data_IF_124581119492
#
_entry.id   IF_124581119492
#
_cell.length_a   1.000
_cell.length_b   1.000
_cell.length_c   1.000
_cell.angle_alpha   90.00
_cell.angle_beta   90.00
_cell.angle_gamma   90.00
#
_symmetry.space_group_name_H-M   'P 1'
#
loop_
_entity.id
_entity.type
_entity.pdbx_description
1 polymer ?
#
# COMPACT_ATOMS: atom_id res chain seq x y z
N UNK A 1 33.48 -9.45 -4.11
CA UNK A 1 32.70 -9.46 -5.09
C UNK A 1 33.61 -8.34 -6.13
N UNK A 2 34.42 -8.73 -7.20
CA UNK A 2 34.94 -7.87 -8.19
C UNK A 2 34.10 -7.68 -9.07
N UNK A 3 34.02 -6.36 -9.69
CA UNK A 3 33.03 -6.07 -10.59
C UNK A 3 33.97 -4.84 -11.66
N UNK A 4 34.19 -5.86 -12.46
CA UNK A 4 35.18 -4.72 -13.85
C UNK A 4 34.11 -4.53 -14.70
N UNK A 5 34.26 -3.41 -15.06
CA UNK A 5 33.27 -2.68 -16.06
C UNK A 5 34.21 -2.70 -17.56
N UNK A 6 33.54 -3.29 -18.62
CA UNK A 6 34.19 -3.21 -19.48
C UNK A 6 33.50 -1.90 -20.69
N UNK A 7 33.36 -1.13 -21.46
CA UNK A 7 32.64 -0.17 -22.05
C UNK A 7 32.06 -1.26 -23.58
N UNK A 8 33.02 -1.74 -23.61
CA UNK A 8 33.19 -2.24 -24.79
C UNK A 8 32.72 -4.37 -24.45
N UNK A 9 32.15 -5.05 -23.80
CA UNK A 9 31.75 -6.25 -23.61
C UNK A 9 30.33 -6.22 -22.76
N UNK A 10 29.60 -7.09 -22.69
CA UNK A 10 28.41 -7.42 -21.27
C UNK A 10 29.24 -7.69 -20.15
N UNK A 11 28.69 -7.31 -18.85
CA UNK A 11 29.42 -7.79 -18.32
C UNK A 11 29.49 -8.63 -17.37
N UNK A 12 30.80 -9.85 -17.54
CA UNK A 12 30.62 -11.20 -17.10
C UNK A 12 30.89 -10.78 -15.62
N UNK A 13 29.94 -11.59 -14.35
CA UNK A 13 29.86 -12.00 -13.17
C UNK A 13 30.75 -13.27 -13.23
N UNK A 14 32.34 -13.35 -12.94
CA UNK A 14 32.70 -14.60 -12.65
C UNK A 14 32.47 -14.93 -11.14
N UNK A 15 31.37 -16.09 -11.25
CA UNK A 15 30.93 -16.57 -10.17
C UNK A 15 31.81 -18.13 -10.04
N UNK A 16 32.75 -18.50 -8.78
CA UNK A 16 33.41 -19.59 -9.04
C UNK A 16 32.35 -20.67 -9.27
N UNK A 17 32.65 -21.41 -10.02
CA UNK A 17 31.64 -22.65 -10.36
C UNK A 17 30.52 -22.37 -10.78
N UNK A 18 30.28 -21.67 -12.00
CA UNK A 18 28.97 -21.35 -12.93
C UNK A 18 29.50 -21.17 -14.24
N UNK A 19 28.78 -22.00 -15.11
CA UNK A 19 28.79 -22.79 -16.36
C UNK A 19 28.05 -21.34 -17.04
N UNK A 20 27.96 -20.19 -17.43
CA UNK A 20 27.07 -19.41 -18.69
C UNK A 20 26.79 -20.63 -19.52
N UNK A 21 25.35 -21.00 -19.50
CA UNK A 21 24.73 -21.74 -20.85
C UNK A 21 24.90 -21.21 -21.96
N UNK A 22 25.11 -22.20 -22.68
CA UNK A 22 25.34 -21.60 -24.46
C UNK A 22 24.09 -20.73 -25.33
N UNK A 23 22.83 -20.75 -24.82
CA UNK A 23 21.78 -19.87 -24.93
C UNK A 23 21.83 -18.40 -24.84
N UNK A 24 22.45 -18.49 -23.13
CA UNK A 24 22.69 -16.63 -22.74
C UNK A 24 24.09 -15.98 -23.32
N UNK A 25 24.78 -16.73 -24.08
CA UNK A 25 25.59 -15.90 -25.00
C UNK A 25 24.98 -15.30 -25.99
N UNK A 26 23.53 -15.56 -26.41
CA UNK A 26 23.02 -14.89 -27.71
C UNK A 26 22.62 -13.46 -27.15
N UNK A 27 22.34 -12.91 -26.00
CA UNK A 27 21.96 -11.82 -25.54
C UNK A 27 22.50 -10.59 -24.83
N UNK A 28 22.56 -9.92 -25.56
CA UNK A 28 22.86 -8.95 -24.75
C UNK A 28 21.88 -8.52 -23.26
N UNK A 29 22.75 -8.24 -22.02
CA UNK A 29 22.42 -8.29 -20.62
C UNK A 29 21.69 -6.96 -20.25
N UNK A 30 20.59 -6.22 -20.30
CA UNK A 30 20.45 -4.94 -18.82
C UNK A 30 20.15 -5.46 -17.58
N UNK A 31 20.93 -4.78 -17.21
CA UNK A 31 20.74 -4.24 -15.13
C UNK A 31 19.87 -4.28 -14.78
N UNK A 32 19.02 -4.74 -14.07
CA UNK A 32 18.59 -4.26 -12.84
C UNK A 32 19.41 -4.72 -11.79
N UNK A 33 20.07 -3.89 -10.56
CA UNK A 33 20.10 -3.66 -9.36
C UNK A 33 19.29 -3.09 -8.83
N UNK A 34 18.49 -4.16 -7.98
CA UNK A 34 17.83 -3.04 -6.67
C UNK A 34 18.89 -2.81 -5.86
N UNK A 35 19.10 -1.39 -5.79
CA UNK A 35 20.09 -1.02 -4.42
C UNK A 35 19.33 -1.45 -2.94
N UNK A 36 18.43 -1.71 -3.20
CA UNK A 36 17.86 -2.77 -1.18
C UNK A 36 18.44 -4.19 -1.73
N UNK A 37 18.64 -4.51 -2.66
CA UNK A 37 18.75 -6.46 -2.58
C UNK A 37 20.11 -7.12 -1.55
N UNK A 38 20.02 -6.67 -0.77
CA UNK A 38 20.85 -7.62 0.24
C UNK A 38 20.85 -9.12 -0.16
N UNK A 39 21.94 -9.50 -1.61
CA UNK A 39 22.43 -10.67 -1.25
C UNK A 39 22.71 -11.31 -0.26
N UNK A 40 21.68 -12.67 0.52
CA UNK A 40 22.72 -13.76 0.97
C UNK A 40 23.78 -14.29 0.13
N UNK A 41 24.98 -14.34 1.51
CA UNK A 41 26.06 -15.52 0.21
C UNK A 41 25.76 -16.47 -0.15
N UNK A 42 25.72 -16.67 -1.45
CA UNK A 42 25.40 -17.97 -2.30
C UNK A 42 24.26 -17.67 -3.57
N UNK A 43 23.21 -16.66 -3.34
CA UNK A 43 22.56 -16.32 -4.01
C UNK A 43 22.88 -15.52 -5.58
N UNK A 44 22.16 -16.44 -6.62
CA UNK A 44 22.44 -15.71 -8.17
C UNK A 44 21.52 -15.19 -8.43
N UNK A 45 22.50 -13.68 -8.84
CA UNK A 45 21.66 -12.60 -9.39
C UNK A 45 22.06 -13.09 -10.89
N UNK A 46 20.68 -12.67 -11.74
CA UNK A 46 20.81 -12.97 -13.04
C UNK A 46 20.25 -11.34 -13.73
N UNK A 47 21.42 -10.64 -14.85
CA UNK A 47 20.88 -9.91 -15.30
C UNK A 47 21.14 -9.97 -16.86
N UNK A 48 20.00 -9.92 -17.48
CA UNK A 48 19.94 -10.12 -18.98
C UNK A 48 19.84 -8.52 -20.04
N UNK A 49 20.62 -8.10 -20.73
CA UNK A 49 20.62 -7.16 -21.71
C UNK A 49 19.96 -7.79 -22.97
N UNK A 50 19.04 -7.18 -23.62
CA UNK A 50 18.34 -7.13 -25.18
C UNK A 50 18.78 -6.24 -25.77
N UNK A 51 19.74 -6.78 -27.25
CA UNK A 51 20.40 -5.79 -28.08
C UNK A 51 19.36 -5.06 -28.77
N UNK A 52 18.28 -5.17 -28.91
CA UNK A 52 17.23 -4.67 -29.82
C UNK A 52 16.01 -4.92 -29.46
N UNK A 53 14.63 -4.70 -29.86
CA UNK A 53 13.60 -4.66 -29.49
C UNK A 53 13.17 -5.69 -31.33
N UNK A 54 13.68 -5.41 -31.90
CA UNK A 54 13.42 -5.81 -33.17
C UNK A 54 13.99 -7.43 -33.38
N UNK A 55 15.10 -7.89 -32.91
CA UNK A 55 15.24 -9.25 -33.14
C UNK A 55 14.51 -10.34 -32.40
N UNK A 56 13.66 -10.04 -31.44
CA UNK A 56 12.87 -10.77 -30.45
C UNK A 56 11.43 -11.38 -31.26
N UNK A 57 11.18 -10.27 -33.00
CA UNK A 57 10.23 -11.32 -33.43
C UNK A 57 10.06 -13.02 -33.97
N UNK A 58 11.06 -13.01 -34.03
CA UNK A 58 11.20 -14.72 -34.61
C UNK A 58 11.31 -15.70 -33.55
N UNK A 59 11.64 -15.46 -32.24
CA UNK A 59 11.63 -16.39 -30.93
C UNK A 59 10.84 -16.80 -30.28
N UNK A 60 9.75 -17.83 -31.03
CA UNK A 60 8.08 -17.91 -30.13
C UNK A 60 8.30 -18.49 -28.96
N UNK A 61 9.44 -19.52 -28.32
CA UNK A 61 9.31 -20.73 -27.22
C UNK A 61 9.92 -19.37 -26.01
N UNK A 62 10.56 -18.22 -26.11
CA UNK A 62 10.62 -17.86 -24.70
C UNK A 62 9.54 -16.86 -24.47
N UNK A 63 8.88 -16.67 -23.20
CA UNK A 63 7.60 -16.21 -23.05
C UNK A 63 8.12 -14.98 -22.96
N UNK A 64 7.45 -14.02 -23.60
CA UNK A 64 7.79 -12.88 -23.37
C UNK A 64 7.69 -12.32 -22.07
N UNK A 65 9.32 -11.73 -21.08
CA UNK A 65 9.60 -10.91 -20.11
C UNK A 65 10.03 -9.65 -21.34
N UNK A 66 9.29 -9.13 -21.84
CA UNK A 66 9.40 -7.71 -22.08
C UNK A 66 8.99 -7.17 -20.91
N UNK A 67 10.13 -6.63 -20.28
CA UNK A 67 9.41 -5.74 -18.86
C UNK A 67 8.86 -4.70 -19.78
N UNK A 68 7.48 -4.35 -19.75
CA UNK A 68 6.73 -3.32 -20.48
C UNK A 68 7.05 -2.02 -18.66
N UNK A 69 8.70 -1.73 -18.91
CA UNK A 69 9.00 -0.59 -18.71
C UNK A 69 8.95 0.76 -18.69
N UNK A 70 7.70 0.90 -19.29
CA UNK A 70 7.48 2.49 -19.25
C UNK A 70 5.91 2.16 -19.49
N UNK A 71 5.02 1.27 -18.82
CA UNK A 71 3.86 1.07 -18.61
C UNK A 71 3.45 1.76 -17.16
N UNK A 72 3.31 2.76 -17.11
CA UNK A 72 2.39 3.68 -15.95
C UNK A 72 1.41 2.68 -15.40
N UNK A 73 1.64 2.24 -14.06
CA UNK A 73 0.37 1.25 -13.04
C UNK A 73 -0.84 1.86 -13.58
N UNK A 74 -1.98 1.67 -13.36
CA UNK A 74 -3.39 1.65 -13.77
C UNK A 74 -3.94 2.43 -12.20
N UNK A 75 -4.39 3.56 -11.97
CA UNK A 75 -4.34 3.78 -10.94
C UNK A 75 -5.99 3.77 -10.66
N UNK A 76 -6.72 2.87 -9.85
CA UNK A 76 -8.19 3.12 -9.60
C UNK A 76 -8.34 3.68 -8.24
N UNK A 77 -9.82 4.98 -8.23
CA UNK A 77 -10.32 5.25 -6.92
C UNK A 77 -11.41 4.77 -6.39
N UNK A 78 -11.07 4.24 -5.04
CA UNK A 78 -12.06 3.82 -4.27
C UNK A 78 -12.68 4.72 -3.41
N UNK A 79 -14.27 5.24 -3.61
CA UNK A 79 -15.08 5.67 -2.94
C UNK A 79 -16.71 4.81 -2.94
N UNK A 80 -17.79 5.17 -1.75
CA UNK A 80 -18.29 5.07 -0.75
C UNK A 80 -19.36 5.92 -0.92
N UNK A 81 -19.08 6.83 0.29
CA UNK A 81 -20.06 7.68 0.72
C UNK A 81 -19.12 8.91 1.44
N UNK A 82 -17.69 9.32 0.78
CA UNK A 82 -16.94 9.88 1.98
C UNK A 82 -17.37 11.48 1.64
N UNK A 83 -17.83 12.08 2.40
CA UNK A 83 -17.95 13.80 2.05
C UNK A 83 -17.33 14.69 0.82
N UNK A 84 -15.53 14.00 0.79
CA UNK A 84 -14.87 14.84 0.40
C UNK A 84 -14.93 13.77 -1.09
N UNK A 85 -14.95 13.04 -1.21
CA UNK A 85 -14.75 11.72 -2.42
C UNK A 85 -14.72 12.70 -4.32
N UNK A 86 -15.92 13.13 -4.02
CA UNK A 86 -15.96 13.90 -5.39
C UNK A 86 -14.80 14.96 -5.59
N UNK A 87 -14.27 15.73 -4.49
CA UNK A 87 -13.11 16.23 -4.61
C UNK A 87 -11.89 16.38 -4.62
N UNK A 88 -11.62 15.21 -3.90
CA UNK A 88 -10.58 14.36 -4.08
C UNK A 88 -10.28 13.33 -5.28
N UNK A 89 -11.16 12.72 -5.91
CA UNK A 89 -11.55 12.33 -7.36
C UNK A 89 -11.14 13.55 -8.84
N UNK A 90 -11.78 14.61 -8.38
CA UNK A 90 -11.55 15.58 -9.45
C UNK A 90 -9.77 15.94 -9.26
N UNK A 91 -9.50 15.78 -8.04
CA UNK A 91 -8.21 16.25 -7.58
C UNK A 91 -6.90 15.37 -8.76
N UNK A 92 -7.65 14.13 -8.05
CA UNK A 92 -6.32 13.15 -9.11
C UNK A 92 -6.37 12.97 -10.03
N UNK A 93 -7.69 13.44 -11.05
CA UNK A 93 -7.39 13.45 -12.28
C UNK A 93 -6.99 14.44 -13.10
N UNK A 94 -6.64 15.47 -12.19
CA UNK A 94 -5.60 16.29 -12.41
C UNK A 94 -4.50 16.09 -12.45
N UNK A 95 -3.75 14.75 -11.88
CA UNK A 95 -2.65 14.49 -11.93
C UNK A 95 -2.53 13.70 -12.40
N UNK A 96 -3.71 12.53 -12.91
CA UNK A 96 -3.72 10.90 -13.65
C UNK A 96 -4.70 11.03 -13.97
N UNK A 97 -5.22 11.70 -15.67
CA UNK A 97 -6.47 11.93 -16.43
C UNK A 97 -6.65 10.35 -16.64
N UNK A 98 -5.86 9.38 -17.04
CA UNK A 98 -6.42 8.06 -17.07
C UNK A 98 -6.89 6.99 -15.96
N UNK A 99 -7.09 8.01 -14.68
CA UNK A 99 -7.46 7.03 -13.36
C UNK A 99 -8.82 6.69 -13.33
N UNK A 100 -9.04 4.74 -12.98
CA UNK A 100 -10.28 5.02 -12.79
C UNK A 100 -11.13 5.31 -11.49
N UNK A 101 -11.85 4.74 -11.74
CA UNK A 101 -13.23 5.20 -10.22
C UNK A 101 -14.06 3.49 -10.17
N UNK A 102 -14.01 3.07 -9.08
CA UNK A 102 -15.27 2.23 -8.15
C UNK A 102 -15.78 2.65 -7.19
N UNK A 103 -16.96 2.99 -7.04
CA UNK A 103 -17.56 3.88 -6.26
C UNK A 103 -19.09 2.85 -5.71
N UNK A 104 -19.67 3.12 -4.83
CA UNK A 104 -20.19 2.39 -4.21
C UNK A 104 -20.60 1.12 -3.99
N UNK A 105 -19.34 0.15 -4.00
CA UNK A 105 -19.51 -1.18 -3.86
C UNK A 105 -19.34 -1.17 -2.32
N UNK A 106 -20.30 -1.63 -1.77
CA UNK A 106 -20.38 -2.63 -0.43
C UNK A 106 -19.35 -3.73 -0.39
N UNK A 107 -18.59 -3.64 1.08
CA UNK A 107 -17.46 -3.86 1.25
C UNK A 107 -16.49 -3.75 0.93
N UNK A 108 -15.28 -3.70 1.56
CA UNK A 108 -13.90 -3.57 1.44
C UNK A 108 -13.43 -4.13 0.84
N UNK A 109 -13.21 -5.31 0.63
CA UNK A 109 -12.81 -6.90 -0.48
C UNK A 109 -13.29 -6.53 -1.62
N UNK A 110 -14.89 -6.27 -1.46
CA UNK A 110 -15.93 -6.92 -2.92
C UNK A 110 -15.02 -5.40 -3.64
N UNK A 111 -15.07 -3.85 -2.94
CA UNK A 111 -14.52 -2.88 -3.37
C UNK A 111 -13.07 -3.00 -4.11
N UNK A 112 -12.41 -3.20 -3.74
CA UNK A 112 -10.56 -3.98 -4.37
C UNK A 112 -10.88 -4.85 -4.58
N UNK A 113 -11.39 -6.04 -4.85
CA UNK A 113 -11.89 -7.07 -6.03
C UNK A 113 -12.15 -6.22 -6.91
N UNK A 114 -13.17 -5.75 -7.49
CA UNK A 114 -13.94 -4.57 -8.15
C UNK A 114 -12.74 -3.75 -9.05
N UNK A 115 -11.56 -2.94 -7.88
CA UNK A 115 -10.76 -2.39 -8.42
C UNK A 115 -9.56 -3.70 -9.46
N UNK A 116 -9.28 -4.63 -9.20
CA UNK A 116 -8.50 -5.87 -9.62
C UNK A 116 -8.96 -5.88 -11.06
N UNK A 117 -10.81 -5.83 -10.95
CA UNK A 117 -11.19 -6.26 -12.32
C UNK A 117 -10.75 -5.12 -13.66
N UNK A 118 -11.27 -4.11 -13.22
CA UNK A 118 -10.88 -3.12 -13.97
C UNK A 118 -9.83 -2.74 -14.22
N UNK A 119 -8.91 -3.09 -13.40
CA UNK A 119 -7.15 -2.81 -13.93
C UNK A 119 -6.36 -3.49 -14.91
N UNK A 120 -5.80 -2.90 -15.57
CA UNK A 120 -5.18 -3.74 -16.82
C UNK A 120 -3.78 -3.83 -16.53
N UNK A 121 -3.05 -3.77 -15.50
CA UNK A 121 -1.90 -3.82 -15.31
C UNK A 121 -1.57 -4.74 -14.28
N UNK A 122 -0.95 -5.46 -14.07
CA UNK A 122 -0.79 -6.93 -13.12
C UNK A 122 0.06 -6.25 -11.72
N UNK A 123 0.17 -5.33 -11.62
CA UNK A 123 0.02 -4.04 -10.37
C UNK A 123 -0.41 -2.87 -10.75
N UNK A 124 -1.02 -2.83 -9.51
CA UNK A 124 -2.46 -1.46 -9.94
C UNK A 124 -2.08 -0.53 -8.46
N UNK A 125 -1.83 0.68 -8.73
CA UNK A 125 -2.66 1.65 -7.08
C UNK A 125 -3.59 1.74 -7.15
N UNK A 126 -4.37 1.68 -5.59
CA UNK A 126 -5.53 2.06 -5.22
C UNK A 126 -5.35 3.12 -4.21
N UNK A 127 -6.41 3.85 -4.63
CA UNK A 127 -6.67 5.35 -3.63
C UNK A 127 -7.98 5.87 -3.15
N UNK A 128 -7.97 5.47 -1.88
CA UNK A 128 -8.89 5.83 -0.40
C UNK A 128 -9.62 7.32 -1.29
N UNK A 129 -10.62 7.51 -0.91
CA UNK A 129 -11.52 8.44 -0.92
C UNK A 129 -11.49 9.79 -0.62
N UNK A 130 -10.60 9.39 0.79
CA UNK A 130 -10.11 10.10 1.62
C UNK A 130 -8.57 11.17 1.38
N UNK A 131 -8.12 10.76 0.82
CA UNK A 131 -6.48 10.66 0.67
C UNK A 131 -6.64 12.21 -0.61
N UNK A 132 -6.29 13.27 -0.22
CA UNK A 132 -6.02 14.50 -1.08
C UNK A 132 -4.45 14.12 -1.31
N UNK A 133 -4.69 14.09 -2.04
CA UNK A 133 -2.57 13.59 -3.04
C UNK A 133 -1.97 14.99 -3.13
N UNK A 134 -0.96 14.97 -2.99
CA UNK A 134 0.22 15.64 -2.65
C UNK A 134 0.85 15.91 -3.96
N UNK A 135 1.13 17.49 -4.37
CA UNK A 135 1.47 17.81 -5.50
C UNK A 135 2.82 17.17 -6.04
N UNK A 136 3.31 16.77 -4.78
CA UNK A 136 5.21 16.39 -5.29
C UNK A 136 5.20 14.87 -5.56
N UNK A 137 3.84 13.86 -5.47
CA UNK A 137 3.75 12.50 -5.11
C UNK A 137 3.52 12.62 -7.29
N UNK A 138 4.29 11.62 -7.34
CA UNK A 138 4.41 11.43 -8.82
C UNK A 138 3.17 10.19 -9.17
N UNK A 139 2.98 8.94 -8.78
CA UNK A 139 2.56 7.63 -9.05
C UNK A 139 3.41 7.09 -9.83
N UNK A 140 5.04 7.35 -9.63
CA UNK A 140 5.92 6.69 -10.43
C UNK A 140 6.77 5.69 -9.88
N UNK A 141 6.79 4.71 -9.02
CA UNK A 141 7.10 3.60 -7.99
C UNK A 141 6.60 2.52 -9.05
N UNK A 142 7.58 1.52 -9.14
CA UNK A 142 7.49 0.74 -9.92
C UNK A 142 7.80 -0.50 -9.40
N UNK A 143 7.52 -1.27 -8.76
CA UNK A 143 7.60 -2.60 -7.88
C UNK A 143 8.68 -3.80 -8.75
N UNK A 144 9.14 -4.24 -7.73
CA UNK A 144 10.53 -5.24 -8.82
C UNK A 144 9.83 -5.92 -9.22
N UNK A 145 10.31 -6.68 -10.01
CA UNK A 145 9.45 -8.39 -10.75
C UNK A 145 9.68 -9.18 -9.59
N UNK A 146 10.66 -9.13 -8.33
CA UNK A 146 10.51 -9.93 -7.36
C UNK A 146 9.80 -9.89 -6.21
N UNK A 147 8.78 -8.81 -6.28
CA UNK A 147 8.09 -8.63 -4.99
C UNK A 147 6.50 -8.23 -5.74
N UNK A 148 6.07 -9.04 -7.08
CA UNK A 148 4.86 -9.03 -7.72
C UNK A 148 3.37 -9.70 -6.80
N UNK A 149 4.24 -10.40 -5.51
CA UNK A 149 3.07 -10.53 -4.93
C UNK A 149 3.11 -9.78 -3.30
N UNK A 150 3.30 -8.83 -3.55
CA UNK A 150 3.83 -7.79 -2.56
C UNK A 150 2.99 -6.59 -2.68
N UNK A 151 2.31 -6.52 -1.74
CA UNK A 151 1.05 -5.22 -1.02
C UNK A 151 2.33 -3.96 -0.84
N UNK A 152 2.60 -3.01 -1.71
CA UNK A 152 2.83 -1.80 -1.07
C UNK A 152 1.81 -0.68 -0.55
N UNK A 153 2.21 -0.08 0.60
CA UNK A 153 1.48 1.40 1.40
C UNK A 153 2.32 2.63 1.39
N UNK A 154 2.14 3.06 0.96
CA UNK A 154 3.11 4.83 1.21
C UNK A 154 2.35 5.38 2.34
N UNK A 155 3.52 6.32 2.61
CA UNK A 155 2.76 6.77 3.97
C UNK A 155 1.79 8.47 3.43
N UNK A 156 1.38 8.18 4.69
CA UNK A 156 -0.19 9.18 4.54
C UNK A 156 0.12 9.93 6.15
N UNK A 157 -0.43 11.14 5.59
CA UNK A 157 0.08 12.34 6.91
C UNK A 157 -1.40 12.25 7.40
N UNK A 158 -1.49 12.50 9.03
CA UNK A 158 -2.90 12.41 9.50
C UNK A 158 -2.78 14.03 9.81
N UNK A 159 -3.75 14.71 9.30
CA UNK A 159 -4.60 16.24 9.03
C UNK A 159 -4.49 16.76 10.48
N UNK A 160 -4.59 16.17 11.60
CA UNK A 160 -4.60 16.39 12.92
C UNK A 160 -3.53 16.37 13.87
N UNK A 161 -2.57 15.27 13.84
CA UNK A 161 -1.72 15.08 14.58
C UNK A 161 -0.65 14.97 13.73
N UNK A 162 -0.45 14.62 12.28
CA UNK A 162 0.87 15.34 11.15
C UNK A 162 1.71 13.71 11.24
N UNK A 163 1.45 12.77 12.13
CA UNK A 163 1.82 11.84 11.92
C UNK A 163 1.72 11.31 10.70
N UNK A 164 3.29 10.42 10.33
CA UNK A 164 3.48 9.93 8.91
C UNK A 164 3.62 8.87 8.92
N UNK A 165 2.79 7.57 8.19
CA UNK A 165 2.94 6.19 8.53
C UNK A 165 2.46 5.35 7.18
N UNK A 166 2.82 4.11 7.10
CA UNK A 166 1.94 3.69 6.11
C UNK A 166 0.88 2.86 6.60
N UNK A 167 -0.51 3.26 6.98
CA UNK A 167 -1.76 2.76 7.18
C UNK A 167 -2.96 3.37 6.04
N UNK A 168 -2.77 3.35 4.85
CA UNK A 168 -3.23 3.75 3.92
C UNK A 168 -3.16 4.43 2.62
N UNK A 169 -4.61 5.58 2.52
CA UNK A 169 -4.58 6.24 1.58
C UNK A 169 -4.29 5.81 0.10
N UNK A 170 -2.68 5.34 -0.59
CA UNK A 170 -2.31 5.07 -1.55
C UNK A 170 -1.54 3.64 -1.31
N UNK A 171 -1.94 3.00 -2.03
CA UNK A 171 -1.68 1.72 -2.01
C UNK A 171 -1.00 0.78 -3.30
N UNK A 172 -0.21 0.18 -3.63
CA UNK A 172 -0.59 -0.87 -4.74
C UNK A 172 -0.16 -2.63 -4.53
N UNK A 173 -1.36 -2.88 -5.29
CA UNK A 173 -1.81 -4.02 -4.79
C UNK A 173 -1.41 -5.19 -5.88
N UNK A 174 -1.00 -6.57 -6.04
CA UNK A 174 -1.04 -7.30 -6.71
C UNK A 174 -2.55 -7.63 -7.22
N UNK A 175 -2.76 -7.79 -8.66
CA UNK A 175 -3.98 -8.02 -9.32
C UNK A 175 -4.37 -9.46 -8.72
N UNK A 176 -3.62 -10.23 -9.43
CA UNK A 176 -4.23 -11.56 -9.27
C UNK A 176 -4.32 -12.31 -7.56
N UNK A 177 -3.50 -11.70 -6.66
CA UNK A 177 -3.59 -11.83 -5.71
C UNK A 177 -4.91 -11.28 -5.04
N UNK A 178 -4.92 -10.46 -5.52
CA UNK A 178 -6.35 -9.41 -4.72
C UNK A 178 -8.22 -10.57 -5.39
N UNK A 179 -7.59 -10.83 -6.39
CA UNK A 179 -8.64 -11.54 -7.37
C UNK A 179 -9.18 -12.53 -6.55
N UNK A 180 -7.82 -13.27 -5.86
CA UNK A 180 -8.22 -14.68 -5.46
C UNK A 180 -8.17 -14.31 -3.72
N UNK A 181 -8.05 -13.65 -3.19
CA UNK A 181 -8.03 -13.18 -2.00
C UNK A 181 -9.26 -13.33 -1.37
N UNK A 182 -9.07 -14.44 -0.05
CA UNK A 182 -10.12 -14.34 0.92
C UNK A 182 -10.05 -14.22 1.73
N UNK A 183 -10.73 -13.55 3.03
CA UNK A 183 -10.35 -12.92 3.66
C UNK A 183 -12.16 -12.74 5.14
N UNK A 184 -11.59 -13.53 6.24
CA UNK A 184 -12.37 -13.36 7.60
C UNK A 184 -11.71 -12.99 8.33
N UNK A 185 -10.98 -11.89 8.08
CA UNK A 185 -9.90 -11.19 9.04
C UNK A 185 -10.16 -10.13 9.15
N UNK A 186 -10.37 -8.95 9.98
CA UNK A 186 -10.68 -7.63 10.38
C UNK A 186 -9.89 -6.45 9.47
N UNK A 187 -8.58 -6.77 9.28
CA UNK A 187 -7.73 -5.80 7.85
C UNK A 187 -7.83 -6.82 7.28
N UNK A 188 -8.27 -6.19 5.76
CA UNK A 188 -8.29 -6.35 4.36
C UNK A 188 -7.02 -6.63 4.17
N UNK A 189 -5.72 -5.39 3.90
CA UNK A 189 -5.17 -4.88 3.53
C UNK A 189 -3.69 -6.12 4.05
N UNK A 190 -4.11 -6.33 5.14
CA UNK A 190 -2.72 -7.42 5.94
C UNK A 190 -2.86 -8.73 5.44
N UNK A 191 -4.14 -9.39 4.79
CA UNK A 191 -4.86 -10.09 5.26
C UNK A 191 -5.16 -10.77 3.38
N UNK A 192 -4.83 -10.07 2.65
CA UNK A 192 -4.72 -10.04 1.12
C UNK A 192 -3.32 -10.58 0.57
N UNK A 193 -2.35 -10.14 1.34
CA UNK A 193 -0.90 -10.58 1.00
C UNK A 193 0.26 -10.83 2.00
N UNK A 194 0.66 -11.98 1.54
CA UNK A 194 1.70 -12.65 2.67
C UNK A 194 2.89 -11.75 2.71
N UNK A 195 3.24 -10.84 2.10
CA UNK A 195 4.39 -10.11 1.79
C UNK A 195 3.67 -8.33 1.94
N UNK A 196 4.27 -7.18 2.67
CA UNK A 196 4.08 -6.42 2.92
C UNK A 196 4.85 -5.36 2.76
N UNK A 197 5.18 -4.24 2.23
CA UNK A 197 6.07 -3.44 2.48
C UNK A 197 5.99 -1.64 2.39
N UNK A 198 6.50 -0.79 3.31
CA UNK A 198 5.34 0.11 3.68
C UNK A 198 6.77 1.44 2.96
N UNK A 199 6.35 2.22 1.87
CA UNK A 199 7.48 3.35 1.16
C UNK A 199 7.27 4.50 1.68
N UNK A 200 8.07 4.95 2.09
CA UNK A 200 8.68 6.19 3.34
C UNK A 200 7.79 7.22 2.40
N UNK A 201 7.84 7.34 1.16
CA UNK A 201 7.15 8.80 0.70
C UNK A 201 5.72 8.75 1.07
N UNK A 202 5.62 10.39 1.07
CA UNK A 202 4.53 10.92 1.72
C UNK A 202 3.75 10.87 0.36
N UNK A 203 2.39 10.07 0.07
CA UNK A 203 1.24 10.54 -0.54
C UNK A 203 0.47 11.57 -1.29
N UNK A 204 -0.09 11.32 0.48
CA UNK A 204 -1.24 12.17 0.72
C UNK A 204 -1.54 12.54 2.23
N UNK A 205 -2.30 13.80 2.24
CA UNK A 205 -3.53 13.38 3.43
C UNK A 205 -4.30 12.67 3.51
N UNK A 206 -4.78 12.30 4.68
CA UNK A 206 -5.96 11.31 4.99
C UNK A 206 -7.19 12.19 5.57
N UNK A 207 -8.11 12.78 4.61
CA UNK A 207 -8.94 13.80 4.95
C UNK A 207 -10.08 12.98 5.56
N UNK A 208 -9.96 12.22 6.66
CA UNK A 208 -10.64 12.14 7.61
C UNK A 208 -11.96 12.88 8.81
N UNK A 209 -10.97 14.03 8.64
CA UNK A 209 -11.73 14.99 10.05
C UNK A 209 -13.13 15.70 8.99
N UNK A 210 -13.66 15.11 8.28
CA UNK A 210 -14.92 16.10 7.72
C UNK A 210 -16.11 16.11 8.62
N UNK A 211 -16.01 15.11 9.73
CA UNK A 211 -17.49 15.71 10.69
C UNK A 211 -16.70 14.67 12.14
N UNK A 212 -17.50 15.24 13.05
CA UNK A 212 -17.22 14.81 14.50
C UNK A 212 -17.42 13.22 13.95
N UNK A 213 -18.21 12.82 13.88
CA UNK A 213 -18.38 10.95 14.03
C UNK A 213 -17.33 10.19 13.39
N UNK A 214 -17.19 10.94 11.87
CA UNK A 214 -15.87 10.60 10.95
C UNK A 214 -14.40 10.27 11.74
N UNK A 215 -14.18 11.05 11.95
CA UNK A 215 -12.95 12.15 12.81
C UNK A 215 -12.67 11.01 13.85
N UNK A 216 -13.87 11.02 15.13
CA UNK A 216 -13.96 10.05 15.87
C UNK A 216 -13.41 8.24 15.92
N UNK A 217 -14.37 8.29 14.58
CA UNK A 217 -14.50 6.50 14.23
C UNK A 217 -13.07 6.47 13.66
N UNK A 218 -12.60 7.25 12.59
CA UNK A 218 -10.97 6.98 12.33
C UNK A 218 -9.67 7.07 13.42
N UNK A 219 -9.84 8.07 14.56
CA UNK A 219 -9.10 7.68 15.14
C UNK A 219 -9.37 6.21 16.26
N UNK A 220 -10.53 5.67 16.64
CA UNK A 220 -10.81 5.30 17.32
C UNK A 220 -10.66 3.62 16.55
N UNK A 221 -10.36 3.03 15.27
CA UNK A 221 -10.18 2.33 14.46
C UNK A 221 -8.74 2.06 14.89
N UNK A 222 -7.59 2.83 14.49
CA UNK A 222 -6.71 3.14 14.43
C UNK A 222 -5.91 2.38 15.81
N UNK A 223 -6.18 3.53 16.91
CA UNK A 223 -6.20 3.15 18.10
C UNK A 223 -6.42 1.71 19.01
N UNK A 224 -7.19 1.50 17.93
CA UNK A 224 -7.55 0.10 18.86
C UNK A 224 -6.72 -0.63 17.96
N UNK A 225 -5.98 -1.01 16.85
CA UNK A 225 -5.47 -1.21 16.06
C UNK A 225 -4.18 -1.21 16.62
N UNK A 226 -3.14 -0.08 16.76
CA UNK A 226 -2.65 0.02 17.55
C UNK A 226 -2.14 -0.87 18.90
N UNK A 227 -3.24 -0.36 20.03
CA UNK A 227 -3.16 -1.02 21.19
C UNK A 227 -3.29 -2.44 21.32
N UNK A 228 -4.04 -3.13 20.21
CA UNK A 228 -3.97 -4.67 20.29
C UNK A 228 -2.69 -5.20 19.89
N UNK A 229 -1.84 -4.63 19.31
CA UNK A 229 -0.33 -4.76 18.96
C UNK A 229 -0.38 -6.31 18.01
N UNK A 230 -1.69 -6.58 17.62
CA UNK A 230 -1.52 -7.94 16.85
C UNK A 230 -2.24 -8.03 15.21
N UNK A 231 -2.33 -6.64 14.77
CA UNK A 231 -2.63 -6.54 13.25
C UNK A 231 -1.56 -6.16 12.47
N UNK A 232 -0.67 -5.22 12.78
CA UNK A 232 1.06 -5.26 12.47
C UNK A 232 1.89 -5.47 13.27
N UNK A 233 2.64 -5.68 12.31
CA UNK A 233 4.28 -6.65 12.74
C UNK A 233 5.30 -5.58 13.12
N UNK A 234 4.55 -4.10 13.70
CA UNK A 234 5.03 -2.77 14.32
C UNK A 234 5.55 -3.30 15.21
N UNK A 235 6.87 -2.25 15.97
CA UNK A 235 7.85 -2.04 16.84
C UNK A 235 6.41 -1.99 18.27
N UNK A 236 6.53 -2.47 19.49
CA UNK A 236 5.56 -2.07 20.31
C UNK A 236 5.70 -0.31 20.93
N UNK A 237 7.08 -0.03 20.82
CA UNK A 237 8.18 1.30 21.40
C UNK A 237 7.01 2.04 20.23
N UNK A 238 7.46 1.82 18.84
CA UNK A 238 6.32 3.00 18.01
C UNK A 238 4.58 2.95 18.03
N UNK A 239 4.21 1.54 18.64
CA UNK A 239 2.80 1.63 18.50
C UNK A 239 2.41 2.80 20.23
N UNK A 240 3.32 2.60 21.26
CA UNK A 240 3.13 3.17 22.15
C UNK A 240 3.44 4.94 21.63
N UNK A 241 4.31 5.44 20.81
CA UNK A 241 4.54 6.57 20.46
C UNK A 241 3.46 7.45 20.28
N UNK A 242 3.13 6.15 18.95
CA UNK A 242 1.89 6.71 18.31
C UNK A 242 0.72 7.15 18.73
N UNK A 243 0.22 6.18 20.01
CA UNK A 243 -0.52 5.71 20.45
C UNK A 243 -1.07 7.37 21.66
N UNK A 244 0.14 7.53 22.02
CA UNK A 244 0.50 8.91 22.73
C UNK A 244 0.51 10.33 21.98
N UNK A 245 0.86 10.22 20.91
CA UNK A 245 0.58 11.47 19.99
C UNK A 245 -0.80 11.50 19.47
N UNK A 246 -1.79 10.81 19.02
CA UNK A 246 -2.88 10.21 18.75
C UNK A 246 -4.00 10.76 20.19
N UNK A 247 -3.51 10.62 21.41
CA UNK A 247 -4.44 11.00 22.44
C UNK A 247 -4.21 12.42 23.09
N UNK A 248 -2.95 12.91 22.84
CA UNK A 248 -2.61 14.59 22.99
C UNK A 248 -2.37 15.29 21.79
N UNK A 249 -2.53 15.25 20.72
CA UNK A 249 -2.40 16.04 20.27
C UNK A 249 -3.53 16.00 18.62
N UNK A 250 -3.60 17.65 18.41
CA UNK A 250 -4.50 18.16 17.89
C UNK A 250 -6.02 18.98 18.01
N UNK A 251 -5.68 19.24 19.46
CA UNK A 251 -6.66 20.36 20.01
C UNK A 251 -7.37 21.26 19.39
N UNK A 252 -6.68 22.14 18.75
CA UNK A 252 -6.72 23.20 17.40
C UNK A 252 -7.05 22.40 16.02
N UNK A 253 -7.11 21.73 15.88
CA UNK A 253 -7.81 21.23 14.56
C UNK A 253 -8.90 20.86 14.48
N UNK A 254 -9.59 21.23 13.04
CA UNK A 254 -11.40 20.80 13.28
C UNK A 254 -11.48 19.24 13.38
N UNK A 255 -12.21 19.01 14.35
CA UNK A 255 -12.38 18.12 15.12
C UNK A 255 -11.93 16.90 15.67
N UNK A 256 -10.33 17.97 16.56
CA UNK A 256 -9.29 17.52 17.07
C UNK A 256 -9.85 16.97 18.15
N UNK A 257 -11.02 17.65 19.13
CA UNK A 257 -11.13 16.54 20.40
C UNK A 257 -11.78 15.52 20.02
N UNK A 258 -12.85 15.38 18.98
CA UNK A 258 -13.34 13.83 18.74
C UNK A 258 -11.96 13.13 18.16
N UNK A 259 -11.25 13.30 17.45
CA UNK A 259 -9.96 12.64 17.27
C UNK A 259 -9.26 12.17 18.33
N UNK A 260 -8.85 13.23 19.47
CA UNK A 260 -8.45 12.77 20.83
C UNK A 260 -9.11 11.69 21.18
N UNK A 261 -10.71 12.18 21.74
CA UNK A 261 -11.43 11.47 21.97
C UNK A 261 -11.62 9.99 21.27
N UNK A 262 -11.36 9.85 20.25
CA UNK A 262 -11.32 8.53 19.59
C UNK A 262 -10.33 7.89 19.79
N UNK A 263 -9.27 8.10 19.88
CA UNK A 263 -8.38 7.87 20.05
C UNK A 263 -7.94 7.06 21.51
N UNK A 264 -8.43 7.74 22.72
CA UNK A 264 -8.45 7.05 24.11
C UNK A 264 -9.86 5.97 23.90
N UNK A 265 -10.71 5.98 23.40
CA UNK A 265 -11.65 5.01 23.31
C UNK A 265 -11.30 4.00 22.71
N UNK A 266 -11.03 4.16 21.50
CA UNK A 266 -9.98 3.07 20.69
C UNK A 266 -8.87 2.01 21.42
N UNK A 267 -8.01 2.63 21.96
CA UNK A 267 -7.59 2.27 22.72
C UNK A 267 -7.50 1.13 24.16
N UNK A 268 -8.89 2.11 24.67
CA UNK A 268 -9.65 1.39 25.97
C UNK A 268 -9.50 -0.30 25.54
N UNK A 269 -10.41 -0.05 24.23
CA UNK A 269 -11.26 -0.84 23.16
C UNK A 269 -10.10 -2.24 22.92
N UNK A 270 -9.32 -1.58 22.13
CA UNK A 270 -7.94 -2.49 21.48
C UNK A 270 -7.86 -3.44 22.95
N UNK A 271 -7.37 -2.70 24.21
CA UNK A 271 -6.12 -3.35 25.07
C UNK A 271 -7.44 -4.21 25.89
N UNK A 272 -8.99 -4.03 25.91
CA UNK A 272 -9.97 -4.99 26.54
C UNK A 272 -9.96 -6.32 25.69
N UNK A 273 -9.76 -6.40 24.48
CA UNK A 273 -9.97 -6.96 23.45
C UNK A 273 -9.05 -7.61 21.98
N UNK A 274 -7.76 -7.94 22.61
CA UNK A 274 -6.90 -7.90 22.10
C UNK A 274 -6.45 -9.62 21.82
N UNK A 275 -7.22 -10.29 22.36
CA UNK A 275 -7.12 -11.72 22.19
C UNK A 275 -8.50 -12.31 21.79
N UNK A 276 -9.53 -11.21 21.49
CA UNK A 276 -10.63 -11.51 20.50
C UNK A 276 -10.97 -11.03 19.30
N UNK A 277 -10.80 -11.51 18.08
CA UNK A 277 -10.09 -11.11 17.21
C UNK A 277 -12.24 -10.68 16.46
N UNK A 278 -12.69 -11.30 17.01
CA UNK A 278 -14.48 -11.23 16.57
C UNK A 278 -15.11 -9.55 16.94
N UNK A 279 -14.15 -9.78 18.98
CA UNK A 279 -14.86 -8.69 19.12
C UNK A 279 -14.08 -7.56 18.16
N UNK A 280 -12.98 -7.69 17.88
CA UNK A 280 -11.77 -6.53 17.44
C UNK A 280 -12.64 -6.25 16.03
N UNK A 281 -13.35 -7.23 15.36
CA UNK A 281 -13.42 -6.92 14.03
C UNK A 281 -14.84 -6.03 13.89
N UNK A 282 -15.52 -5.30 15.39
CA UNK A 282 -16.44 -4.57 15.19
C UNK A 282 -15.78 -3.31 15.08
N UNK A 283 -14.71 -3.20 14.49
CA UNK A 283 -14.18 -1.27 14.56
C UNK A 283 -14.21 -1.69 12.83
N UNK A 284 -14.81 -2.13 12.31
CA UNK A 284 -15.09 -2.62 10.97
C UNK A 284 -16.73 -2.06 10.37
N UNK A 285 -17.17 -2.59 11.84
CA UNK A 285 -18.94 -2.43 11.79
C UNK A 285 -19.61 -0.93 12.02
N UNK A 286 -19.56 -0.31 10.95
CA UNK A 286 -19.83 1.60 11.03
C UNK A 286 -21.46 1.68 11.49
N UNK A 287 -22.21 0.60 12.16
CA UNK A 287 -23.75 0.95 12.53
C UNK A 287 -22.67 1.10 13.98
N UNK A 288 -22.24 -0.30 14.43
CA UNK A 288 -21.89 -0.51 15.77
C UNK A 288 -20.91 0.62 16.45
N UNK A 289 -20.25 0.65 15.34
CA UNK A 289 -18.67 2.45 15.63
C UNK A 289 -20.33 3.67 16.26
N UNK A 290 -20.93 4.22 14.76
CA UNK A 290 -21.92 4.86 15.17
C UNK A 290 -22.82 4.64 16.56
N UNK A 291 -23.44 3.57 17.03
CA UNK A 291 -24.18 3.48 18.32
C UNK A 291 -23.19 3.73 19.46
N UNK A 292 -21.46 3.33 19.54
CA UNK A 292 -20.94 3.62 20.43
C UNK A 292 -20.60 5.02 20.68
N UNK A 293 -20.59 5.92 19.23
CA UNK A 293 -19.96 7.25 19.51
C UNK A 293 -21.44 8.06 19.74
N UNK A 294 -22.71 7.84 19.35
CA UNK A 294 -23.81 8.47 19.83
C UNK A 294 -24.31 7.92 21.93
N UNK A 295 -23.82 7.03 22.19
CA UNK A 295 -23.54 6.46 23.77
C UNK A 295 -22.57 7.89 24.40
N UNK A 296 -21.35 7.47 23.79
CA UNK A 296 -20.70 8.63 24.55
C UNK A 296 -20.50 10.06 24.59
N UNK A 297 -21.62 10.74 23.47
CA UNK A 297 -22.38 12.10 23.71
C UNK A 297 -23.28 12.35 24.36
N UNK A 298 -24.15 11.31 24.93
CA UNK A 298 -25.17 11.36 25.90
C UNK A 298 -24.84 11.68 27.00
N UNK A 299 -23.53 11.48 27.41
CA UNK A 299 -22.69 11.97 29.03
C UNK A 299 -21.63 12.66 29.08
#
# INVERSE_FOLDING_TARGET
MQIEFNDSLPLVFNFPNYKIPSWELKYDLIWYLDPDFATPAGTKIWVWRVKSTEQYAGDKDMGRITPNLSKQLDIVFLSYNEDNAEDNWRRLLDFQPTAKRVDGVDGLLAAHKQAARIATTDMFYVVDADAYILDDFKFNYIPSIFDRDCVFVFHSQNPINRLSYGHGGVKIFPKETLLTAHTDKPDVTTSIANKFKVIEEISNIGLFNTNPFNTWRTAFRECAKLAANNIDNNDYKDNQLRLHIWKTTGHSKLHGDNAIAGAIDGEIFGIANKDNHERLGLINDHVWLKKVFDVRNKQ
#
